data_IF_672145218017
#
_entry.id   IF_672145218017
#
_cell.length_a   1.000
_cell.length_b   1.000
_cell.length_c   1.000
_cell.angle_alpha   90.00
_cell.angle_beta   90.00
_cell.angle_gamma   90.00
#
_symmetry.space_group_name_H-M   'P 1'
#
loop_
_entity.id
_entity.type
_entity.pdbx_description
1 polymer ?
#
# COMPACT_ATOMS: atom_id res chain seq x y z
N UNK A 1 -2.72 15.33 5.85
CA UNK A 1 -3.69 14.39 6.68
C UNK A 1 -2.28 13.44 7.17
N UNK A 2 -2.68 12.83 8.65
CA UNK A 2 -2.04 11.26 9.18
C UNK A 2 -3.25 10.17 9.32
N UNK A 3 -3.17 9.06 8.62
CA UNK A 3 -3.69 7.67 8.27
C UNK A 3 -3.02 6.85 9.41
N UNK A 4 -3.92 5.82 10.39
CA UNK A 4 -3.35 4.45 10.42
C UNK A 4 -3.92 3.69 9.92
N UNK A 5 -2.92 2.82 9.47
CA UNK A 5 -3.19 1.15 8.79
C UNK A 5 -4.20 0.35 9.70
N UNK A 6 -5.53 -0.50 9.86
CA UNK A 6 -5.29 -1.41 10.42
C UNK A 6 -4.82 -2.77 10.54
N UNK A 7 -3.84 -2.51 10.07
CA UNK A 7 -2.12 -3.67 10.51
C UNK A 7 -1.37 -3.07 11.44
N UNK A 8 -1.91 -1.62 12.11
CA UNK A 8 -0.81 -1.63 12.89
C UNK A 8 -1.51 -2.36 14.63
N UNK A 9 -2.93 -3.00 14.19
CA UNK A 9 -3.51 -3.63 15.31
C UNK A 9 -3.04 -5.08 15.24
N UNK A 10 -3.23 -6.30 16.39
CA UNK A 10 -2.88 -7.62 16.16
C UNK A 10 -4.66 -7.97 15.78
N UNK A 11 -5.80 -7.35 16.28
CA UNK A 11 -6.61 -7.41 16.10
C UNK A 11 -7.09 -7.49 14.63
N UNK A 12 -8.04 -8.80 14.31
CA UNK A 12 -8.26 -8.95 13.29
C UNK A 12 -9.59 -8.74 12.79
N UNK A 13 -10.88 -8.62 13.93
CA UNK A 13 -12.15 -8.16 13.85
C UNK A 13 -12.09 -6.57 13.25
N UNK A 14 -12.79 -6.51 12.74
CA UNK A 14 -12.95 -5.04 11.63
C UNK A 14 -13.88 -4.01 13.01
N UNK A 15 -14.93 -4.71 13.42
CA UNK A 15 -15.70 -3.72 14.56
C UNK A 15 -14.75 -3.84 15.62
N UNK A 16 -14.10 -4.64 16.21
CA UNK A 16 -12.74 -4.24 17.43
C UNK A 16 -11.77 -3.45 17.26
N UNK A 17 -11.62 -3.44 15.57
CA UNK A 17 -10.59 -2.28 15.00
C UNK A 17 -10.72 -0.96 15.58
N UNK A 18 -12.01 -1.03 15.26
CA UNK A 18 -12.19 0.67 14.93
C UNK A 18 -13.00 1.28 16.27
N UNK A 19 -13.35 -0.05 17.55
CA UNK A 19 -13.66 -0.08 18.73
C UNK A 19 -12.29 0.43 19.50
N UNK A 20 -11.11 0.13 19.19
CA UNK A 20 -10.10 0.15 19.86
C UNK A 20 -9.01 1.88 19.05
N UNK A 21 -9.49 1.89 17.69
CA UNK A 21 -9.22 3.23 17.25
C UNK A 21 -10.07 4.03 17.53
N UNK A 22 -11.07 4.14 18.11
CA UNK A 22 -11.97 4.84 18.99
C UNK A 22 -11.55 5.49 20.24
N UNK A 23 -10.88 4.12 20.95
CA UNK A 23 -10.87 4.45 22.18
C UNK A 23 -9.43 5.36 22.39
N UNK A 24 -8.53 5.45 21.37
CA UNK A 24 -7.71 5.89 21.18
C UNK A 24 -7.58 7.59 20.44
N UNK A 25 -8.96 7.91 20.30
CA UNK A 25 -8.93 8.58 19.51
C UNK A 25 -8.75 9.04 18.11
N UNK A 26 -8.28 8.19 17.50
CA UNK A 26 -7.67 8.19 16.08
C UNK A 26 -8.89 8.13 15.28
N UNK A 27 -9.13 8.73 14.50
CA UNK A 27 -10.71 8.95 13.19
C UNK A 27 -9.97 8.44 11.70
N UNK A 28 -9.00 8.80 11.72
CA UNK A 28 -8.55 8.55 10.29
C UNK A 28 -7.77 7.13 9.98
N UNK A 29 -8.99 6.46 9.63
CA UNK A 29 -8.26 4.56 9.47
C UNK A 29 -7.84 4.54 7.90
N UNK A 30 -6.74 3.92 7.56
CA UNK A 30 -6.58 2.72 6.68
C UNK A 30 -7.27 1.67 6.52
N UNK A 31 -8.08 1.30 5.86
CA UNK A 31 -8.58 -0.23 5.78
C UNK A 31 -7.56 -1.19 4.91
N UNK A 32 -6.91 -2.19 5.17
CA UNK A 32 -6.05 -2.88 4.50
C UNK A 32 -6.67 -4.74 4.83
N UNK A 33 -5.81 -5.40 3.97
CA UNK A 33 -5.85 -6.91 3.95
C UNK A 33 -5.74 -7.43 5.54
N UNK A 34 -5.26 -7.03 6.73
CA UNK A 34 -4.99 -7.65 7.59
C UNK A 34 -6.36 -8.28 8.24
N UNK A 35 -7.23 -7.73 8.00
CA UNK A 35 -8.84 -8.15 8.93
C UNK A 35 -9.59 -9.13 8.33
N UNK A 36 -10.17 -9.56 9.20
CA UNK A 36 -10.82 -11.03 8.61
C UNK A 36 -11.91 -10.58 7.79
N UNK A 37 -12.56 -11.68 6.70
CA UNK A 37 -13.88 -11.39 6.08
C UNK A 37 -14.89 -11.42 6.88
N UNK A 38 -15.73 -10.05 6.93
CA UNK A 38 -16.67 -9.66 7.27
C UNK A 38 -17.69 -8.87 6.37
N UNK A 39 -18.98 -9.72 6.70
CA UNK A 39 -20.37 -9.70 5.82
C UNK A 39 -20.97 -8.42 5.73
N UNK A 40 -20.83 -7.49 6.55
CA UNK A 40 -21.54 -6.49 6.93
C UNK A 40 -20.47 -5.73 7.59
N UNK A 41 -19.48 -5.53 6.46
CA UNK A 41 -18.37 -4.16 6.52
C UNK A 41 -18.93 -2.71 6.37
N UNK A 42 -19.59 -2.83 5.61
CA UNK A 42 -20.45 -1.87 4.54
C UNK A 42 -21.16 -1.18 5.92
N UNK A 43 -22.44 -1.82 6.48
CA UNK A 43 -22.85 -1.04 7.51
C UNK A 43 -22.42 -0.88 8.81
N UNK A 44 -20.86 -1.33 9.41
CA UNK A 44 -20.27 -1.36 10.29
C UNK A 44 -19.50 0.41 9.83
N UNK A 45 -18.55 0.45 9.19
CA UNK A 45 -18.23 1.06 8.71
C UNK A 45 -19.01 2.57 8.03
N UNK A 46 -20.32 2.77 7.91
CA UNK A 46 -21.25 3.70 7.86
C UNK A 46 -21.27 4.31 8.96
N UNK A 47 -21.69 3.15 10.33
CA UNK A 47 -21.73 3.63 11.32
C UNK A 47 -20.19 4.51 11.95
N UNK A 48 -19.47 4.15 12.05
CA UNK A 48 -17.84 4.55 12.53
C UNK A 48 -17.82 5.99 11.84
N UNK A 49 -18.26 6.31 10.63
CA UNK A 49 -18.97 6.99 9.36
C UNK A 49 -19.40 8.31 10.49
N UNK A 50 -21.02 8.06 10.03
CA UNK A 50 -21.79 8.73 10.71
C UNK A 50 -22.18 9.59 12.15
N UNK A 51 -21.69 8.21 12.90
CA UNK A 51 -21.73 8.39 14.19
C UNK A 51 -20.91 9.21 15.01
N UNK A 52 -19.45 8.76 14.72
CA UNK A 52 -18.19 9.10 15.10
C UNK A 52 -17.18 9.71 14.72
N UNK A 53 -17.81 10.28 13.53
CA UNK A 53 -16.48 11.24 12.22
C UNK A 53 -15.63 10.58 12.10
N UNK A 54 -15.69 8.83 11.72
CA UNK A 54 -14.28 8.47 11.20
C UNK A 54 -13.81 8.52 9.63
N UNK A 55 -13.09 9.17 8.89
CA UNK A 55 -12.46 9.29 7.96
C UNK A 55 -11.46 7.63 7.65
N UNK A 56 -11.72 7.36 6.31
CA UNK A 56 -11.68 6.34 6.01
C UNK A 56 -10.82 6.29 4.39
N UNK A 57 -9.80 5.71 4.22
CA UNK A 57 -9.10 4.92 3.36
C UNK A 57 -9.02 3.60 3.03
N UNK A 58 -9.05 3.60 1.84
CA UNK A 58 -9.10 1.98 0.85
C UNK A 58 -7.93 1.52 0.43
N UNK A 59 -7.36 0.92 1.20
CA UNK A 59 -6.00 0.13 0.37
C UNK A 59 -6.20 -1.26 -0.10
N UNK A 60 -5.37 -1.56 -0.97
CA UNK A 60 -5.32 -3.02 -1.88
C UNK A 60 -5.91 -4.32 -0.86
N UNK A 61 -6.85 -5.23 -1.41
CA UNK A 61 -7.93 -6.21 -0.41
C UNK A 61 -8.15 -5.61 0.50
N UNK A 62 -8.93 -4.84 0.44
CA UNK A 62 -10.21 -4.58 1.37
C UNK A 62 -11.42 -3.97 0.43
N UNK A 63 -12.39 -4.10 0.44
CA UNK A 63 -13.35 -5.78 1.30
C UNK A 63 -12.58 -6.79 1.28
N UNK A 64 -12.39 -7.31 2.32
CA UNK A 64 -11.57 -8.81 2.33
C UNK A 64 -12.43 -9.90 1.46
N UNK A 65 -11.96 -10.83 0.60
CA UNK A 65 -12.59 -12.06 0.10
C UNK A 65 -12.81 -12.94 1.07
N UNK A 66 -13.94 -13.86 1.00
CA UNK A 66 -13.95 -15.14 2.14
C UNK A 66 -12.57 -16.03 1.80
N UNK A 67 -12.53 -16.38 0.51
CA UNK A 67 -10.95 -17.14 0.14
C UNK A 67 -10.15 -15.92 -0.40
N UNK A 68 -9.05 -15.88 0.51
CA UNK A 68 -7.51 -15.10 0.25
C UNK A 68 -6.97 -15.40 -0.73
N UNK A 69 -6.11 -14.95 -1.39
CA UNK A 69 -5.52 -14.70 -2.64
C UNK A 69 -4.64 -13.38 -2.77
N UNK A 70 -3.55 -13.58 -3.97
CA UNK A 70 -2.77 -12.42 -3.92
C UNK A 70 -3.22 -12.02 -5.37
N UNK A 71 -3.66 -10.43 -5.01
CA UNK A 71 -4.19 -9.87 -5.55
C UNK A 71 -3.01 -9.11 -6.57
N UNK A 72 -3.35 -9.26 -7.96
CA UNK A 72 -2.01 -9.11 -8.89
C UNK A 72 -3.16 -8.38 -10.37
N UNK A 73 -3.24 -7.21 -10.98
CA UNK A 73 -3.60 -6.96 -11.65
C UNK A 73 -3.10 -7.39 -13.05
N UNK A 74 -1.95 -7.69 -12.91
CA UNK A 74 -1.52 -7.73 -14.19
C UNK A 74 -0.92 -9.02 -14.42
N UNK A 75 -1.82 -10.00 -13.92
CA UNK A 75 -1.59 -11.48 -14.00
C UNK A 75 -2.06 -11.79 -15.19
N UNK A 76 -1.57 -13.11 -15.72
CA UNK A 76 -1.74 -13.80 -17.06
C UNK A 76 -2.75 -14.84 -16.97
N UNK A 77 -2.70 -14.87 -15.56
CA UNK A 77 -4.04 -15.98 -14.90
C UNK A 77 -5.09 -15.83 -15.19
N UNK A 78 -5.98 -15.86 -16.11
CA UNK A 78 -7.46 -15.53 -16.41
C UNK A 78 -8.35 -15.60 -15.22
N UNK A 79 -8.33 -16.71 -14.24
CA UNK A 79 -8.99 -16.74 -12.95
C UNK A 79 -8.38 -15.59 -11.81
N UNK A 80 -7.53 -15.62 -11.56
CA UNK A 80 -6.46 -14.84 -10.78
C UNK A 80 -6.61 -13.20 -10.80
N UNK A 81 -6.61 -13.04 -12.24
CA UNK A 81 -7.00 -11.34 -13.17
C UNK A 81 -8.48 -11.19 -12.59
N UNK A 82 -9.26 -12.05 -12.99
CA UNK A 82 -10.70 -11.85 -12.93
C UNK A 82 -10.94 -11.48 -11.53
N UNK A 83 -10.64 -12.40 -10.46
CA UNK A 83 -10.56 -12.00 -9.21
C UNK A 83 -10.05 -10.66 -8.44
N UNK A 84 -8.54 -10.43 -9.10
CA UNK A 84 -8.45 -8.90 -9.05
C UNK A 84 -9.13 -8.09 -9.19
N UNK A 85 -9.52 -7.87 -10.32
CA UNK A 85 -10.30 -6.96 -10.78
C UNK A 85 -11.48 -6.54 -9.89
N UNK A 86 -12.61 -7.98 -9.87
CA UNK A 86 -13.93 -8.17 -9.07
C UNK A 86 -13.66 -7.19 -7.75
N UNK A 87 -12.42 -7.74 -7.33
CA UNK A 87 -12.30 -7.12 -5.90
C UNK A 87 -11.84 -5.62 -5.67
N UNK A 88 -11.27 -5.01 -6.87
CA UNK A 88 -10.74 -3.92 -6.68
C UNK A 88 -11.84 -2.97 -7.63
N UNK A 89 -13.40 -3.55 -8.04
CA UNK A 89 -14.10 -2.92 -8.10
C UNK A 89 -15.21 -2.80 -7.27
N UNK A 90 -15.01 -3.93 -6.18
CA UNK A 90 -15.74 -3.71 -4.96
C UNK A 90 -15.28 -2.80 -3.85
N UNK A 91 -14.00 -2.66 -3.97
CA UNK A 91 -13.16 -1.58 -3.42
C UNK A 91 -13.75 0.30 -3.87
N UNK A 92 -13.77 -0.03 -5.36
CA UNK A 92 -14.23 1.02 -6.14
C UNK A 92 -15.34 1.48 -5.57
N UNK A 93 -16.18 0.71 -5.56
CA UNK A 93 -17.81 0.86 -5.16
C UNK A 93 -17.82 1.17 -3.81
N UNK A 94 -17.42 1.19 -2.76
CA UNK A 94 -17.19 1.40 -1.25
C UNK A 94 -16.61 2.48 -1.15
N UNK A 95 -15.58 2.92 -2.09
CA UNK A 95 -14.95 4.18 -2.01
C UNK A 95 -15.89 5.66 -2.57
N UNK A 96 -16.98 5.27 -3.72
CA UNK A 96 -17.69 6.24 -3.94
C UNK A 96 -18.62 5.87 -3.13
N UNK A 97 -19.23 5.38 -2.08
CA UNK A 97 -20.84 5.17 -1.19
C UNK A 97 -19.79 5.49 0.15
N UNK A 98 -18.54 5.53 -0.04
CA UNK A 98 -17.87 6.21 1.68
C UNK A 98 -17.64 7.61 0.91
N UNK A 99 -17.73 8.23 -0.23
CA UNK A 99 -16.98 9.46 -0.80
C UNK A 99 -15.80 9.51 -0.30
N UNK A 100 -14.91 8.57 -0.11
CA UNK A 100 -13.23 8.57 -0.19
C UNK A 100 -12.74 9.21 -0.95
N UNK A 101 -11.58 9.68 -1.15
CA UNK A 101 -10.59 10.39 -1.99
C UNK A 101 -9.62 9.90 -2.76
N UNK A 102 -9.41 8.78 -2.17
CA UNK A 102 -8.13 8.30 -2.62
C UNK A 102 -8.06 6.53 -2.51
N UNK A 103 -8.11 5.80 -3.12
CA UNK A 103 -7.73 4.37 -3.65
C UNK A 103 -6.49 3.86 -3.59
N UNK A 104 -5.83 2.85 -3.34
CA UNK A 104 -4.23 2.13 -3.78
C UNK A 104 -4.50 0.57 -4.58
N UNK A 105 -3.94 0.75 -4.96
CA UNK A 105 -3.45 -1.10 -5.59
C UNK A 105 -1.72 -1.32 -5.24
N UNK A 106 -1.18 -2.73 -4.92
CA UNK A 106 -0.05 -2.60 -5.17
C UNK A 106 0.19 -2.71 -6.98
N UNK A 107 1.64 -2.41 -7.52
CA UNK A 107 2.27 -2.64 -8.41
C UNK A 107 2.04 -4.06 -8.82
N UNK A 108 1.88 -4.19 -10.25
CA UNK A 108 2.04 -5.84 -10.74
C UNK A 108 2.99 -6.91 -10.04
N UNK A 109 3.36 -7.90 -9.93
CA UNK A 109 3.89 -8.82 -10.00
C UNK A 109 4.38 -9.19 -11.23
N UNK A 110 5.19 -9.90 -11.40
CA UNK A 110 5.83 -10.98 -12.94
C UNK A 110 6.18 -12.35 -12.81
N UNK A 111 5.85 -13.14 -11.35
CA UNK A 111 5.29 -14.43 -10.95
C UNK A 111 4.10 -14.29 -10.18
N UNK A 112 3.27 -15.20 -10.07
CA UNK A 112 1.94 -15.54 -9.10
C UNK A 112 2.56 -16.37 -8.00
N UNK A 113 2.50 -15.84 -7.05
CA UNK A 113 2.80 -16.42 -5.48
C UNK A 113 1.33 -16.53 -4.40
N UNK A 114 2.09 -17.09 -3.25
CA UNK A 114 0.67 -17.90 -2.32
C UNK A 114 0.56 -16.36 -1.40
N UNK A 115 -0.51 -16.33 -1.08
CA UNK A 115 -0.55 -15.29 0.39
C UNK A 115 0.67 -15.06 1.78
N UNK A 116 0.39 -16.90 2.06
CA UNK A 116 1.98 -16.88 2.54
C UNK A 116 3.12 -16.70 2.28
N UNK A 117 3.15 -16.52 1.23
CA UNK A 117 4.92 -16.33 0.49
C UNK A 117 5.07 -14.61 0.75
N UNK A 118 3.85 -13.25 0.58
CA UNK A 118 3.69 -12.20 0.65
C UNK A 118 4.93 -11.99 1.95
N UNK A 119 5.53 -10.64 1.66
CA UNK A 119 6.64 -10.60 2.84
C UNK A 119 7.49 -11.25 2.67
N UNK A 120 7.66 -12.10 2.46
CA UNK A 120 8.51 -13.38 2.65
C UNK A 120 9.55 -14.02 1.41
N UNK A 121 10.27 -15.21 1.33
CA UNK A 121 10.48 -15.76 0.47
C UNK A 121 9.83 -16.22 -0.51
N UNK A 122 9.71 -15.79 -1.63
CA UNK A 122 8.79 -16.29 -2.90
C UNK A 122 9.44 -17.26 -3.55
N UNK A 123 8.66 -18.75 -3.39
CA UNK A 123 9.07 -19.57 -4.04
C UNK A 123 9.61 -19.68 -5.62
N UNK A 124 10.69 -19.81 -6.41
CA UNK A 124 11.05 -19.92 -7.86
C UNK A 124 10.22 -20.22 -8.49
N UNK A 125 9.98 -19.65 -9.69
CA UNK A 125 8.66 -19.46 -11.11
C UNK A 125 9.51 -18.96 -12.10
N UNK A 126 8.99 -19.46 -13.09
CA UNK A 126 9.16 -18.47 -14.32
C UNK A 126 8.75 -17.63 -14.25
N UNK A 127 9.38 -15.93 -13.99
CA UNK A 127 9.17 -14.53 -14.39
C UNK A 127 8.36 -14.64 -15.70
N UNK A 128 7.52 -14.03 -15.56
CA UNK A 128 6.32 -13.33 -17.11
C UNK A 128 7.13 -11.66 -17.35
N UNK A 129 6.58 -12.18 -18.90
CA UNK A 129 7.67 -11.07 -19.33
C UNK A 129 7.09 -9.43 -19.04
N UNK A 130 7.69 -8.59 -18.74
CA UNK A 130 7.59 -7.24 -18.04
C UNK A 130 6.36 -6.76 -19.15
N UNK A 131 6.60 -6.65 -20.52
CA UNK A 131 5.93 -5.90 -21.37
C UNK A 131 4.31 -6.78 -21.33
N UNK A 132 4.32 -8.08 -21.10
CA UNK A 132 2.85 -8.50 -21.34
C UNK A 132 2.08 -8.31 -20.13
N UNK A 133 2.93 -8.31 -18.70
CA UNK A 133 2.50 -7.79 -17.45
C UNK A 133 1.90 -6.33 -17.06
N UNK A 134 3.17 -5.82 -17.94
CA UNK A 134 2.49 -3.86 -18.40
C UNK A 134 0.70 -4.03 -19.16
N UNK A 135 1.12 -4.44 -19.70
CA UNK A 135 -0.09 -4.60 -20.90
C UNK A 135 -1.33 -5.17 -20.25
N UNK A 136 -1.78 -6.12 -19.53
CA UNK A 136 -2.16 -6.67 -18.81
C UNK A 136 -3.02 -5.64 -17.88
N UNK A 137 -1.98 -5.01 -17.04
CA UNK A 137 -1.89 -4.10 -15.91
C UNK A 137 -3.08 -2.74 -16.52
N UNK A 138 -2.42 -2.15 -17.56
CA UNK A 138 -2.91 -0.90 -18.24
C UNK A 138 -4.59 -1.27 -18.47
N UNK A 139 -4.67 -2.23 -18.66
CA UNK A 139 -5.96 -2.61 -19.60
C UNK A 139 -7.01 -2.55 -18.19
N UNK A 140 -6.34 -3.24 -17.25
CA UNK A 140 -7.23 -3.72 -16.02
C UNK A 140 -7.39 -2.06 -14.95
N UNK A 141 -6.40 -1.51 -14.93
CA UNK A 141 -6.38 -0.25 -14.34
C UNK A 141 -7.00 0.79 -15.10
N UNK A 142 -7.20 0.88 -16.29
CA UNK A 142 -7.61 1.80 -17.01
C UNK A 142 -9.17 1.59 -16.89
N UNK A 143 -9.93 0.07 -16.50
CA UNK A 143 -10.92 -0.05 -16.54
C UNK A 143 -11.26 -0.12 -15.53
N UNK A 144 -10.68 -0.11 -14.77
CA UNK A 144 -11.04 0.72 -12.46
C UNK A 144 -11.14 2.10 -12.86
N UNK A 145 -10.52 3.02 -13.68
CA UNK A 145 -10.42 3.95 -13.74
C UNK A 145 -12.02 5.03 -14.47
N UNK A 146 -12.76 4.01 -15.02
CA UNK A 146 -13.86 4.07 -15.65
C UNK A 146 -14.92 3.91 -14.82
N UNK A 147 -15.26 3.30 -13.31
CA UNK A 147 -15.94 2.77 -12.27
C UNK A 147 -15.78 3.76 -11.01
N UNK A 148 -14.34 4.45 -10.53
CA UNK A 148 -14.22 5.77 -9.87
C UNK A 148 -14.66 6.69 -10.00
N UNK A 149 -14.96 7.77 -9.23
CA UNK A 149 -15.77 8.69 -9.23
C UNK A 149 -15.00 9.97 -9.72
N UNK A 150 -15.27 10.70 -10.40
CA UNK A 150 -14.06 11.80 -10.77
C UNK A 150 -13.14 12.57 -9.63
N UNK A 151 -13.93 12.30 -8.59
CA UNK A 151 -12.78 13.08 -7.37
C UNK A 151 -12.20 11.98 -6.68
N UNK A 152 -12.01 10.99 -7.36
CA UNK A 152 -11.54 9.90 -6.32
C UNK A 152 -10.10 9.88 -7.27
N UNK A 153 -8.91 9.93 -6.37
CA UNK A 153 -7.48 9.05 -6.98
C UNK A 153 -7.11 8.03 -6.94
N UNK A 154 -6.34 7.66 -8.03
CA UNK A 154 -6.07 6.22 -7.82
C UNK A 154 -4.74 6.36 -7.90
N UNK A 155 -4.12 4.95 -6.85
CA UNK A 155 -2.64 5.14 -6.73
C UNK A 155 -2.40 3.85 -7.09
N UNK A 156 -0.63 3.43 -7.47
CA UNK A 156 -0.15 1.97 -6.67
C UNK A 156 1.12 2.55 -6.56
N UNK A 157 1.42 1.52 -5.45
CA UNK A 157 2.28 1.15 -4.52
C UNK A 157 3.49 0.54 -4.80
N UNK A 158 4.43 1.25 -4.34
CA UNK A 158 5.70 0.01 -4.82
C UNK A 158 5.91 -1.00 -4.33
N UNK A 159 6.03 -2.16 -4.78
CA UNK A 159 6.16 -3.11 -4.20
C UNK A 159 8.07 -3.43 -3.58
N UNK A 160 8.23 -4.27 -2.26
CA UNK A 160 9.04 -4.77 -2.16
C UNK A 160 10.46 -5.76 -2.01
N UNK A 161 11.10 -5.12 -2.77
CA UNK A 161 12.30 -6.78 -2.97
C UNK A 161 13.44 -6.12 -2.01
N UNK A 162 13.59 -7.66 -1.78
CA UNK A 162 14.43 -7.99 -0.73
C UNK A 162 15.11 -9.21 -1.28
N UNK A 163 16.84 -9.20 -1.05
CA UNK A 163 17.90 -9.38 -1.55
C UNK A 163 17.79 -11.06 -1.35
N UNK A 164 16.84 -11.67 -0.58
CA UNK A 164 16.74 -12.92 -0.92
C UNK A 164 15.83 -13.31 -1.73
N UNK A 165 14.83 -12.53 -2.20
CA UNK A 165 13.58 -12.72 -3.40
C UNK A 165 14.64 -12.41 -4.59
N UNK A 166 15.16 -11.31 -4.77
CA UNK A 166 16.51 -11.03 -6.08
C UNK A 166 17.15 -12.64 -6.10
N UNK A 167 18.36 -12.77 -4.86
CA UNK A 167 19.18 -13.65 -5.20
C UNK A 167 18.01 -15.77 -5.85
N UNK A 168 17.02 -15.75 -5.32
CA UNK A 168 16.28 -16.91 -5.41
C UNK A 168 16.10 -16.90 -6.92
N UNK A 169 15.05 -15.70 -7.63
CA UNK A 169 15.19 -15.77 -9.01
C UNK A 169 16.52 -15.17 -9.70
N UNK A 170 17.74 -15.47 -9.51
CA UNK A 170 18.64 -15.41 -9.91
C UNK A 170 19.31 -13.88 -10.76
N UNK A 171 18.99 -13.48 -9.69
CA UNK A 171 19.28 -11.64 -10.08
C UNK A 171 18.44 -11.02 -10.61
N UNK A 172 17.24 -11.88 -11.20
CA UNK A 172 16.26 -11.09 -12.11
C UNK A 172 14.56 -10.36 -10.54
N UNK A 173 14.30 -9.64 -11.21
CA UNK A 173 13.53 -8.91 -10.22
C UNK A 173 11.88 -9.55 -10.64
N UNK A 174 11.51 -10.35 -9.70
CA UNK A 174 10.37 -10.80 -9.91
C UNK A 174 9.20 -9.52 -9.90
N UNK A 175 8.93 -8.31 -9.39
CA UNK A 175 8.14 -7.43 -9.02
C UNK A 175 8.70 -6.26 -9.94
N UNK A 176 7.27 -5.45 -9.65
CA UNK A 176 7.01 -4.17 -10.91
C UNK A 176 7.44 -2.78 -9.62
N UNK A 177 7.67 -1.89 -9.94
CA UNK A 177 7.48 -0.76 -9.34
C UNK A 177 8.64 -0.60 -8.27
N UNK A 178 9.84 -1.31 -8.01
CA UNK A 178 10.65 -1.17 -6.80
C UNK A 178 11.63 0.07 -7.11
N UNK A 179 11.60 0.57 -8.14
CA UNK A 179 12.48 2.05 -7.94
C UNK A 179 11.65 2.81 -8.78
N UNK A 180 12.62 4.05 -8.85
CA UNK A 180 11.95 5.02 -9.28
C UNK A 180 12.37 5.44 -11.06
N UNK A 181 13.15 4.76 -11.61
CA UNK A 181 13.52 3.99 -12.67
C UNK A 181 12.02 3.15 -13.64
N UNK A 182 11.65 2.37 -12.08
CA UNK A 182 10.69 1.61 -13.06
C UNK A 182 8.97 2.22 -12.74
N UNK A 183 8.70 3.57 -12.13
CA UNK A 183 7.86 4.14 -12.37
C UNK A 183 7.75 4.98 -13.50
N UNK A 184 8.91 5.36 -13.69
CA UNK A 184 9.37 6.38 -14.81
C UNK A 184 9.08 5.73 -16.48
N UNK A 185 9.53 4.46 -16.01
CA UNK A 185 9.23 3.73 -17.28
C UNK A 185 7.55 3.19 -17.47
N UNK A 186 7.36 3.03 -16.25
CA UNK A 186 5.44 2.32 -16.28
C UNK A 186 4.51 3.42 -16.63
N UNK A 187 5.38 4.64 -16.17
CA UNK A 187 3.73 6.01 -16.38
C UNK A 187 4.09 6.64 -17.67
N UNK A 188 5.08 5.98 -18.49
CA UNK A 188 4.85 6.14 -20.15
C UNK A 188 3.64 5.18 -20.78
N UNK A 189 3.74 4.38 -20.23
CA UNK A 189 2.59 3.60 -20.65
C UNK A 189 0.97 3.51 -19.92
N UNK A 190 1.61 3.91 -18.74
CA UNK A 190 -0.31 3.44 -17.70
C UNK A 190 -0.15 4.93 -16.85
N UNK A 191 -1.14 6.09 -17.12
CA UNK A 191 -1.10 7.36 -15.98
C UNK A 191 -1.97 6.99 -14.78
N UNK A 192 -0.92 6.59 -13.96
CA UNK A 192 -1.38 6.88 -12.48
C UNK A 192 -0.38 7.42 -11.56
N UNK A 193 -0.80 7.83 -10.14
CA UNK A 193 0.25 8.04 -9.64
C UNK A 193 0.74 7.12 -8.32
N UNK A 194 1.66 7.16 -8.13
CA UNK A 194 2.75 6.50 -6.92
C UNK A 194 2.19 6.65 -5.67
N UNK A 195 1.71 5.86 -5.16
CA UNK A 195 2.12 5.34 -3.17
C UNK A 195 3.27 5.43 -2.70
N UNK A 196 3.62 5.97 -2.13
CA UNK A 196 5.20 6.14 -1.87
C UNK A 196 5.12 5.00 -0.44
N UNK A 197 5.41 3.84 -0.53
CA UNK A 197 6.04 3.06 1.11
C UNK A 197 7.26 3.17 0.81
N UNK A 198 7.45 3.95 2.06
CA UNK A 198 8.94 3.98 2.73
C UNK A 198 10.17 2.92 3.23
N UNK A 199 9.07 1.67 3.70
CA UNK A 199 9.76 0.83 4.25
C UNK A 199 10.42 -0.19 2.89
N UNK A 200 9.08 -0.48 2.09
CA UNK A 200 9.73 -1.17 0.84
C UNK A 200 10.39 -0.53 -0.26
N UNK A 201 10.22 0.88 -0.38
CA UNK A 201 11.13 1.68 -0.99
C UNK A 201 12.89 1.11 -0.60
N UNK A 202 13.03 1.44 1.01
CA UNK A 202 14.21 1.37 1.60
C UNK A 202 15.05 -0.23 1.08
N UNK A 203 14.16 -1.02 1.42
CA UNK A 203 14.31 -2.57 1.49
C UNK A 203 14.90 -2.40 -0.55
N UNK A 204 14.12 -2.05 -1.39
CA UNK A 204 14.59 -2.57 -2.66
C UNK A 204 15.53 -1.71 -3.39
N UNK A 205 16.32 -0.44 -2.69
CA UNK A 205 17.10 0.06 -2.58
C UNK A 205 18.69 -0.28 -2.07
N UNK A 206 18.71 -1.04 -1.09
CA UNK A 206 19.58 -1.69 -0.65
C UNK A 206 19.73 -2.80 -1.38
N UNK A 207 18.38 -3.61 -2.06
CA UNK A 207 18.90 -4.75 -2.75
C UNK A 207 19.49 -4.29 -4.33
N UNK A 208 18.66 -3.47 -4.91
CA UNK A 208 19.45 -3.23 -5.80
C UNK A 208 20.46 -1.91 -6.08
N UNK A 209 21.24 -1.65 -4.77
CA UNK A 209 22.31 -0.69 -4.79
C UNK A 209 22.00 1.02 -5.02
N UNK A 210 20.72 1.29 -4.79
CA UNK A 210 20.11 2.40 -4.81
C UNK A 210 20.48 3.63 -3.83
N UNK A 211 20.80 5.07 -4.24
CA UNK A 211 20.77 5.71 -2.91
C UNK A 211 19.29 5.92 -2.82
N UNK A 212 18.99 5.41 -1.50
CA UNK A 212 17.91 5.48 -1.03
C UNK A 212 16.94 7.11 -1.16
N UNK A 213 17.98 7.87 -0.65
CA UNK A 213 17.56 9.68 -0.45
C UNK A 213 17.36 9.60 -1.85
N UNK A 214 17.66 10.01 -2.86
CA UNK A 214 17.61 9.94 -4.23
C UNK A 214 16.29 9.20 -5.07
N UNK A 215 16.04 8.18 -4.57
CA UNK A 215 15.13 7.49 -5.03
C UNK A 215 13.47 7.99 -4.79
N UNK A 216 13.62 8.61 -2.84
CA UNK A 216 12.72 9.06 -2.16
C UNK A 216 12.65 10.49 -2.45
N UNK A 217 13.24 11.12 -2.77
CA UNK A 217 13.04 12.61 -3.75
C UNK A 217 12.59 12.66 -4.65
N UNK A 218 12.86 11.80 -5.69
CA UNK A 218 11.66 11.28 -6.87
C UNK A 218 10.63 11.04 -6.52
N UNK A 219 10.46 10.06 -6.07
CA UNK A 219 9.41 9.77 -6.07
C UNK A 219 8.45 10.69 -5.43
N UNK A 220 9.19 11.67 -4.29
CA UNK A 220 8.25 12.75 -3.99
C UNK A 220 7.89 13.51 -4.54
N UNK A 221 7.91 13.85 -6.17
CA UNK A 221 7.75 14.80 -6.76
C UNK A 221 6.39 14.70 -7.56
N UNK A 222 6.38 13.05 -7.48
CA UNK A 222 4.99 12.58 -8.31
C UNK A 222 3.73 12.08 -7.33
N UNK A 223 3.63 12.15 -5.97
CA UNK A 223 2.92 11.83 -4.99
C UNK A 223 2.76 12.45 -3.89
N UNK A 224 1.41 12.92 -3.36
CA UNK A 224 0.74 13.26 -2.66
C UNK A 224 0.19 12.28 -1.26
N UNK A 225 0.80 11.35 -1.79
CA UNK A 225 0.22 9.32 -0.36
C UNK A 225 1.67 9.16 -0.56
N UNK A 226 1.90 9.00 0.88
CA UNK A 226 3.30 8.20 1.56
C UNK A 226 2.38 7.28 2.55
N UNK A 227 3.00 6.08 2.32
CA UNK A 227 3.02 4.90 3.47
C UNK A 227 4.11 5.39 4.31
N UNK A 228 4.01 4.77 5.23
CA UNK A 228 5.40 5.16 6.31
C UNK A 228 5.56 4.04 7.45
N UNK A 229 6.92 3.25 7.27
CA UNK A 229 7.07 2.74 8.38
C UNK A 229 8.84 2.60 8.04
N UNK A 230 9.85 1.82 8.59
CA UNK A 230 10.88 1.83 8.58
C UNK A 230 11.23 0.17 8.97
N UNK A 231 12.01 -0.27 8.61
CA UNK A 231 13.26 -1.25 8.53
C UNK A 231 14.89 -1.30 8.48
N UNK A 232 15.15 -2.15 8.88
CA UNK A 232 16.46 -2.25 8.85
C UNK A 232 17.41 -2.49 7.22
N UNK A 233 16.66 -2.29 6.21
CA UNK A 233 17.25 -2.28 4.52
C UNK A 233 17.28 -3.30 3.83
N UNK A 234 17.17 -4.39 4.97
CA UNK A 234 17.15 -6.27 4.37
C UNK A 234 15.87 -6.62 4.27
N UNK A 235 15.11 -6.35 5.18
CA UNK A 235 13.65 -6.85 5.48
C UNK A 235 12.44 -6.32 5.94
N UNK A 236 11.34 -6.47 5.28
CA UNK A 236 10.47 -5.75 5.48
C UNK A 236 9.60 -5.57 6.69
N UNK A 237 10.07 -4.89 7.51
CA UNK A 237 9.47 -5.19 9.06
C UNK A 237 8.60 -4.34 9.63
N UNK A 238 8.23 -2.94 8.49
CA UNK A 238 6.93 -2.53 9.48
C UNK A 238 7.25 -1.54 10.60
N UNK A 239 8.64 -1.55 11.23
CA UNK A 239 9.39 -0.77 12.27
C UNK A 239 8.60 0.72 12.44
N UNK A 240 8.42 1.18 13.89
CA UNK A 240 8.54 2.44 13.85
C UNK A 240 9.76 3.48 13.38
N UNK A 241 9.11 4.76 13.06
CA UNK A 241 10.57 5.72 12.32
C UNK A 241 10.48 6.57 14.23
N UNK A 242 12.04 6.85 13.92
CA UNK A 242 12.67 7.55 15.41
C UNK A 242 12.92 8.85 14.81
N UNK A 243 13.06 9.57 15.64
CA UNK A 243 14.04 10.74 15.72
C UNK A 243 15.19 11.15 15.31
N UNK A 244 15.14 12.10 13.94
CA UNK A 244 16.67 11.75 13.37
C UNK A 244 16.76 10.35 12.77
N UNK A 245 15.93 9.81 12.59
CA UNK A 245 16.38 8.76 11.35
C UNK A 245 16.48 9.19 10.06
N UNK A 246 16.95 8.64 9.08
CA UNK A 246 16.69 9.08 7.73
C UNK A 246 15.51 9.50 7.04
N UNK A 247 14.10 8.43 7.16
CA UNK A 247 13.29 8.55 6.68
C UNK A 247 12.36 9.91 7.30
N UNK A 248 12.78 10.20 9.00
CA UNK A 248 12.46 11.16 9.84
C UNK A 248 12.88 12.50 8.57
N UNK A 249 14.26 12.85 8.76
CA UNK A 249 14.28 13.82 7.67
C UNK A 249 14.40 13.76 6.58
N UNK A 250 13.77 13.41 5.66
CA UNK A 250 13.22 12.97 3.99
C UNK A 250 11.64 13.43 4.18
N UNK A 251 10.95 13.14 5.49
CA UNK A 251 9.51 13.69 5.75
C UNK A 251 9.72 14.79 6.20
N UNK A 252 10.67 15.19 6.97
CA UNK A 252 10.63 16.25 7.46
C UNK A 252 10.93 17.77 6.02
N UNK A 253 11.20 17.30 5.16
CA UNK A 253 11.53 17.83 3.76
C UNK A 253 10.32 18.29 3.16
N UNK A 254 9.63 16.97 3.64
CA UNK A 254 8.16 17.74 2.50
C UNK A 254 7.35 18.58 3.36
N UNK A 255 7.72 18.84 4.59
CA UNK A 255 6.76 19.91 5.56
C UNK A 255 5.72 20.69 4.80
N UNK A 256 6.40 21.50 3.82
CA UNK A 256 5.54 22.53 2.92
C UNK A 256 4.64 21.73 2.14
N UNK A 257 4.42 20.45 1.91
CA UNK A 257 3.34 19.79 1.07
C UNK A 257 2.15 19.15 1.74
N UNK A 258 0.65 19.63 1.11
CA UNK A 258 -0.16 18.75 1.40
C UNK A 258 -0.21 17.29 1.50
N UNK A 259 0.73 16.97 1.78
CA UNK A 259 1.04 14.94 1.99
C UNK A 259 -0.16 14.22 2.56
N UNK A 260 -0.52 13.24 2.07
CA UNK A 260 -1.63 12.09 3.15
C UNK A 260 -0.48 10.93 3.42
N UNK A 261 -0.40 11.25 5.09
CA UNK A 261 0.64 10.05 5.38
C UNK A 261 -0.38 8.86 5.77
N UNK A 262 0.05 7.80 5.45
CA UNK A 262 -0.40 6.46 6.43
C UNK A 262 0.56 5.97 7.30
N UNK A 263 0.36 5.24 8.01
CA UNK A 263 1.21 5.00 8.81
C UNK A 263 1.01 3.27 8.88
N UNK A 264 1.97 2.32 8.55
CA UNK A 264 1.84 0.61 8.52
C UNK A 264 3.09 0.13 9.63
N UNK A 265 2.74 0.27 10.97
CA UNK A 265 3.59 0.11 11.90
C UNK A 265 3.29 -0.93 12.93
N UNK A 266 4.17 -2.69 12.68
CA UNK A 266 3.55 -3.42 13.43
C UNK A 266 3.69 -3.94 14.75
N UNK A 267 3.43 -4.81 15.23
CA UNK A 267 4.18 -5.05 16.78
C UNK A 267 3.12 -4.35 17.98
N UNK A 268 3.71 -3.64 18.81
CA UNK A 268 3.17 -2.93 19.81
C UNK A 268 2.45 -1.53 19.49
N UNK A 269 1.00 -1.66 20.16
CA UNK A 269 0.68 -0.63 19.92
C UNK A 269 1.43 0.83 20.07
N UNK A 270 2.31 1.01 21.21
CA UNK A 270 2.87 2.55 21.44
C UNK A 270 3.80 2.59 19.61
N UNK A 271 4.22 1.50 19.04
CA UNK A 271 5.04 1.98 17.66
C UNK A 271 4.56 2.63 16.58
N UNK A 272 2.90 2.69 16.90
CA UNK A 272 2.39 3.17 15.66
C UNK A 272 1.98 4.99 16.39
N UNK A 273 1.49 4.80 17.78
CA UNK A 273 1.30 6.26 18.61
C UNK A 273 2.50 6.73 18.43
N UNK A 274 3.93 6.19 18.39
CA UNK A 274 5.09 6.79 18.93
C UNK A 274 5.29 7.99 17.39
N UNK A 275 5.00 6.93 15.82
CA UNK A 275 5.09 7.53 14.86
C UNK A 275 4.36 8.35 14.55
N UNK A 276 2.94 8.16 14.85
CA UNK A 276 1.94 9.19 14.56
C UNK A 276 2.32 10.61 15.30
N UNK A 277 2.33 10.49 16.53
CA UNK A 277 2.71 11.75 17.22
C UNK A 277 3.98 12.47 16.03
N UNK A 278 5.03 11.86 16.14
CA UNK A 278 6.38 12.29 14.94
C UNK A 278 5.72 12.95 14.16
N UNK A 279 4.83 12.30 13.30
CA UNK A 279 3.77 12.84 11.65
C UNK A 279 3.08 13.78 12.17
N UNK A 280 2.44 14.11 13.48
CA UNK A 280 1.91 15.79 13.69
C UNK A 280 2.01 16.48 14.31
N UNK A 281 3.42 16.20 14.62
CA UNK A 281 4.74 17.33 14.57
C UNK A 281 5.24 17.20 13.49
N UNK A 282 5.16 16.92 12.54
CA UNK A 282 5.86 16.86 11.14
C UNK A 282 4.43 18.10 10.62
N UNK A 283 3.63 17.86 10.45
CA UNK A 283 2.55 18.96 9.82
C UNK A 283 2.21 19.87 10.74
N UNK A 284 2.62 20.30 11.55
CA UNK A 284 2.41 21.14 12.43
C UNK A 284 3.58 22.64 11.71
#
# INVERSE_FOLDING_TARGET
>A
MNYVSTACLSERNLNQNLKTFKKLNIKNIELTGNILYEKNYQTILNHYKLKYGFNFLIHNYFPIPKKPFMLNLGTENSFLNKKSVDNCLKSIELCNQLKLKKFSVHAPFLVNFKTSEAGKKIKERKISSKTKILRIFKKNFNLLKKYVDSDVKLYVENNVLSKENFLNFNKQNPLMLTSFKDYDDMRQEVDFMPLLDTGHLKVSCKTLKLDFTQEFNNFSKYTDFIQVSDNNSFLDQNKKIKYGSLIYKLLKSLKNKKNTYSIEVYGQMKNFLDTLKILNKLNK
#
